data_IF_494467746925
#
_entry.id   IF_494467746925
#
_cell.length_a   1.000
_cell.length_b   1.000
_cell.length_c   1.000
_cell.angle_alpha   90.00
_cell.angle_beta   90.00
_cell.angle_gamma   90.00
#
_symmetry.space_group_name_H-M   'P 1'
#
loop_
_entity.id
_entity.type
_entity.pdbx_description
1 polymer ?
#
# COMPACT_ATOMS: atom_id res chain seq x y z
N UNK A 1 0.93 -16.76 6.34
CA UNK A 1 0.79 -17.00 4.88
C UNK A 1 1.12 -15.72 3.96
N UNK A 2 1.32 -14.87 4.32
CA UNK A 2 2.27 -13.73 3.47
C UNK A 2 3.77 -13.67 4.21
N UNK A 3 4.49 -14.38 5.13
CA UNK A 3 5.64 -14.20 5.13
C UNK A 3 6.49 -15.00 4.37
N UNK A 4 5.42 -16.12 3.72
CA UNK A 4 6.25 -16.97 3.16
C UNK A 4 6.43 -16.57 1.49
N UNK A 5 5.76 -15.12 1.37
CA UNK A 5 5.69 -14.52 0.25
C UNK A 5 6.84 -12.96 0.39
N UNK A 6 7.50 -12.96 1.66
CA UNK A 6 8.11 -12.23 2.29
C UNK A 6 7.51 -10.87 2.36
N UNK A 7 6.61 -11.33 2.64
CA UNK A 7 5.27 -10.07 2.88
C UNK A 7 5.07 -10.09 4.37
N UNK A 8 5.85 -8.73 5.11
CA UNK A 8 5.79 -8.50 6.87
C UNK A 8 4.37 -7.66 7.12
N UNK A 9 4.35 -7.19 6.19
CA UNK A 9 3.20 -5.92 6.66
C UNK A 9 2.14 -5.67 5.17
N UNK A 10 1.10 -5.82 4.84
CA UNK A 10 0.49 -5.45 4.28
C UNK A 10 -1.28 -4.61 4.47
N UNK A 11 -1.30 -3.37 3.80
CA UNK A 11 -1.87 -2.50 4.21
C UNK A 11 -2.86 -2.13 2.91
N UNK A 12 -4.34 -2.05 2.95
CA UNK A 12 -4.90 -1.60 2.16
C UNK A 12 -6.01 0.03 3.00
N UNK A 13 -5.59 0.88 1.83
CA UNK A 13 -6.14 2.04 1.76
C UNK A 13 -7.11 2.52 0.73
N UNK A 14 -8.37 3.36 1.40
CA UNK A 14 -9.21 3.82 0.30
C UNK A 14 -9.19 5.02 0.29
N UNK A 15 -9.45 5.63 -1.24
CA UNK A 15 -9.34 6.81 -1.67
C UNK A 15 -10.57 7.89 -1.09
N UNK A 16 -10.81 8.92 -0.94
CA UNK A 16 -11.64 10.32 -0.60
C UNK A 16 -11.10 10.59 -1.26
N UNK A 17 -12.50 10.66 -2.73
CA UNK A 17 -12.03 12.36 -3.68
C UNK A 17 -12.78 13.31 -3.49
N UNK A 18 -13.48 13.23 -2.08
CA UNK A 18 -13.89 14.77 -1.77
C UNK A 18 -12.77 15.74 -1.04
N UNK A 19 -11.66 14.90 -0.26
CA UNK A 19 -10.51 15.44 0.95
C UNK A 19 -9.77 14.98 -0.05
N UNK A 20 -9.17 14.58 -0.66
CA UNK A 20 -8.35 13.69 -1.88
C UNK A 20 -7.37 13.41 -0.55
N UNK A 21 -7.58 12.69 0.37
CA UNK A 21 -7.36 11.32 1.50
C UNK A 21 -7.45 9.82 0.92
N UNK A 22 -6.60 9.25 1.68
CA UNK A 22 -6.47 7.93 1.80
C UNK A 22 -6.54 7.54 3.02
N UNK A 23 -7.23 6.77 3.28
CA UNK A 23 -7.43 5.80 4.62
C UNK A 23 -7.86 5.01 4.78
N UNK A 24 -6.66 4.35 5.89
CA UNK A 24 -6.50 2.63 6.10
C UNK A 24 -7.33 2.24 6.30
N UNK A 25 -7.88 1.33 5.61
CA UNK A 25 -9.48 0.16 5.88
C UNK A 25 -8.89 -1.17 6.05
N UNK A 26 -7.72 -2.19 6.03
CA UNK A 26 -7.25 -3.32 5.98
C UNK A 26 -5.66 -3.09 6.56
N UNK A 27 -5.26 -3.80 7.85
CA UNK A 27 -3.54 -3.80 8.18
C UNK A 27 -3.35 -5.15 8.60
N UNK A 28 -2.83 -5.70 7.98
CA UNK A 28 -1.83 -7.22 8.29
C UNK A 28 -0.72 -6.97 8.55
N UNK A 29 -0.43 -7.20 9.72
CA UNK A 29 1.24 -7.00 10.38
C UNK A 29 1.90 -8.58 11.06
N UNK A 30 2.98 -8.76 11.10
CA UNK A 30 3.65 -9.88 11.36
C UNK A 30 3.16 -10.57 12.77
N UNK A 31 2.96 -9.31 13.42
CA UNK A 31 2.51 -8.92 14.71
C UNK A 31 0.97 -9.88 15.55
N UNK A 32 0.40 -9.21 14.43
CA UNK A 32 -1.24 -9.88 14.48
C UNK A 32 -1.92 -9.38 13.26
N UNK A 33 -3.25 -9.21 12.91
CA UNK A 33 -4.12 -8.47 12.32
C UNK A 33 -4.41 -7.06 13.33
N UNK A 34 -4.18 -5.69 12.44
CA UNK A 34 -4.42 -4.33 13.50
C UNK A 34 -5.80 -3.95 13.73
N UNK A 35 -5.60 -4.11 14.95
CA UNK A 35 -7.40 -3.71 15.82
C UNK A 35 -7.88 -2.33 15.28
N UNK A 36 -8.00 -2.10 13.51
CA UNK A 36 -7.76 -0.92 13.51
C UNK A 36 -8.69 0.31 14.00
N UNK A 37 -10.60 -0.55 14.32
CA UNK A 37 -11.01 0.66 15.35
C UNK A 37 -10.66 0.82 16.55
N UNK A 38 -9.23 0.26 17.01
CA UNK A 38 -8.54 0.99 18.39
C UNK A 38 -7.59 1.54 18.06
N UNK A 39 -7.32 2.39 17.08
CA UNK A 39 -6.37 2.85 16.80
C UNK A 39 -6.46 4.25 15.82
N UNK A 40 -6.25 5.44 16.60
CA UNK A 40 -6.43 6.71 15.36
C UNK A 40 -5.49 6.58 14.06
N UNK A 41 -5.54 6.02 13.31
CA UNK A 41 -4.65 6.61 11.86
C UNK A 41 -5.12 7.66 11.28
N UNK A 42 -4.02 8.47 10.87
CA UNK A 42 -4.18 9.79 10.40
C UNK A 42 -4.17 9.45 8.60
N UNK A 43 -4.84 10.08 7.82
CA UNK A 43 -5.18 9.95 6.66
C UNK A 43 -4.25 10.57 6.05
N UNK A 44 -3.42 9.81 4.99
CA UNK A 44 -2.44 10.36 3.97
C UNK A 44 -2.88 10.84 3.24
N UNK A 45 -2.49 12.50 2.71
CA UNK A 45 -3.31 13.65 1.88
C UNK A 45 -2.67 12.85 0.39
N UNK A 46 -3.33 12.99 -0.75
CA UNK A 46 -2.92 12.78 -2.23
C UNK A 46 -1.51 13.10 -2.63
N UNK A 47 -0.22 12.65 -2.63
CA UNK A 47 0.85 13.18 -3.11
C UNK A 47 2.22 12.98 -1.79
N UNK A 48 1.44 13.00 -0.62
CA UNK A 48 1.97 13.00 -0.01
C UNK A 48 2.70 11.34 0.34
N UNK A 49 3.71 11.86 1.34
CA UNK A 49 5.01 10.71 1.34
C UNK A 49 4.80 9.43 0.56
N UNK A 50 5.24 8.41 0.23
CA UNK A 50 5.46 7.11 -0.79
C UNK A 50 4.30 7.04 -0.92
N UNK A 51 3.01 6.40 0.12
CA UNK A 51 1.86 5.95 -0.69
C UNK A 51 0.85 7.05 -1.34
N UNK A 52 0.97 8.36 -0.67
CA UNK A 52 0.33 9.28 -1.82
C UNK A 52 0.73 9.48 -3.25
N UNK A 53 2.29 9.56 -3.10
CA UNK A 53 2.66 9.92 -4.28
C UNK A 53 2.69 8.76 -5.12
N UNK A 54 2.56 7.61 -5.35
CA UNK A 54 2.27 6.45 -6.01
C UNK A 54 1.32 6.79 -6.58
N UNK A 55 -0.44 7.03 -5.01
CA UNK A 55 -1.36 7.43 -5.51
C UNK A 55 -1.89 8.16 -6.64
N UNK A 56 -1.16 9.23 -6.59
CA UNK A 56 -1.09 10.62 -7.20
C UNK A 56 -0.42 9.88 -8.65
N UNK A 57 0.41 9.58 -8.57
CA UNK A 57 0.78 9.22 -9.82
C UNK A 57 0.15 7.85 -10.96
N UNK A 58 -0.81 7.27 -10.51
CA UNK A 58 -1.14 6.00 -10.42
C UNK A 58 -0.45 4.83 -11.21
N UNK A 59 0.90 4.83 -10.59
CA UNK A 59 1.82 3.94 -10.99
C UNK A 59 2.50 3.27 -9.73
N UNK A 60 2.65 2.06 -10.02
CA UNK A 60 3.10 1.02 -8.59
C UNK A 60 4.62 1.30 -8.51
N UNK A 61 5.33 1.19 -7.03
CA UNK A 61 6.43 2.27 -6.60
C UNK A 61 6.73 0.71 -6.02
N UNK A 62 8.18 0.63 -6.77
CA UNK A 62 9.11 -0.37 -5.68
C UNK A 62 10.26 0.13 -5.60
N UNK A 63 10.51 -0.05 -4.14
CA UNK A 63 11.56 0.24 -3.09
C UNK A 63 11.93 -0.65 -2.49
N UNK A 64 13.85 -0.54 -3.16
CA UNK A 64 14.41 -2.20 -2.66
C UNK A 64 14.57 -1.83 -1.59
N UNK A 65 15.04 -0.21 -0.95
CA UNK A 65 15.76 -0.09 0.35
C UNK A 65 15.57 1.17 0.63
N UNK A 66 14.50 0.84 1.78
CA UNK A 66 13.90 1.88 2.79
C UNK A 66 14.22 3.39 3.24
N UNK A 67 15.79 2.41 3.44
CA UNK A 67 16.76 3.77 4.20
C UNK A 67 17.35 4.58 3.39
N UNK A 68 17.48 4.29 1.83
CA UNK A 68 17.96 5.23 1.06
C UNK A 68 16.65 5.99 0.19
N UNK A 69 15.82 6.17 0.90
CA UNK A 69 14.46 6.82 0.80
C UNK A 69 14.49 7.90 1.48
N UNK A 70 14.63 9.30 0.55
CA UNK A 70 14.19 10.43 1.49
C UNK A 70 13.29 11.17 1.89
N UNK A 71 12.07 10.07 1.53
CA UNK A 71 10.61 10.35 1.87
C UNK A 71 10.64 9.58 3.47
N UNK A 72 11.50 8.80 3.84
CA UNK A 72 11.18 7.69 5.06
C UNK A 72 12.04 8.63 5.94
N UNK A 73 11.28 9.00 6.97
CA UNK A 73 11.64 9.35 8.61
C UNK A 73 12.61 7.51 9.02
N UNK A 74 13.96 8.32 8.53
CA UNK A 74 14.60 6.61 9.12
C UNK A 74 14.72 6.09 10.48
N UNK A 75 14.31 6.49 11.70
CA UNK A 75 14.02 5.98 12.68
C UNK A 75 12.45 5.70 12.96
N UNK A 76 11.69 5.68 11.98
CA UNK A 76 10.51 5.10 12.30
C UNK A 76 10.07 3.50 11.48
N UNK A 77 11.05 3.51 10.58
CA UNK A 77 10.37 2.10 9.77
C UNK A 77 11.25 0.99 10.20
N UNK A 78 11.04 -0.29 10.86
CA UNK A 78 11.18 -1.40 10.71
C UNK A 78 11.69 -2.76 9.59
N UNK A 79 10.94 -1.93 8.65
CA UNK A 79 10.94 -2.73 7.21
C UNK A 79 12.24 -2.01 6.45
N UNK A 80 12.56 -2.77 5.30
CA UNK A 80 13.61 -2.28 4.74
C UNK A 80 13.10 -2.00 3.01
N UNK A 81 12.30 -2.37 2.58
CA UNK A 81 11.68 -2.66 1.40
C UNK A 81 9.85 -2.48 1.34
N UNK A 82 9.44 -1.74 0.67
CA UNK A 82 8.49 -1.65 0.14
C UNK A 82 7.65 -2.31 -1.49
N UNK A 83 6.79 -2.58 -1.75
CA UNK A 83 6.02 -2.63 -3.24
C UNK A 83 4.54 -1.96 -2.86
N UNK A 84 4.18 -0.85 -3.77
CA UNK A 84 3.05 -0.07 -3.45
C UNK A 84 2.42 0.25 -4.58
N UNK A 85 1.15 -0.12 -4.82
CA UNK A 85 0.55 -0.70 -6.07
C UNK A 85 -0.76 0.20 -5.80
N UNK A 86 -0.82 1.28 -6.60
CA UNK A 86 -2.33 2.09 -6.77
C UNK A 86 -3.37 0.68 -7.50
N UNK A 87 -4.71 0.71 -7.10
CA UNK A 87 -6.27 0.51 -7.67
C UNK A 87 -7.06 1.57 -8.43
N UNK A 88 -6.70 1.17 -9.32
CA UNK A 88 -6.79 2.06 -10.32
C UNK A 88 -8.21 1.27 -11.56
N UNK A 89 -9.51 2.07 -11.44
CA UNK A 89 -10.41 1.27 -12.42
C UNK A 89 -10.93 2.67 -13.54
N UNK A 90 -10.69 2.59 -14.62
CA UNK A 90 -10.95 3.86 -15.17
C UNK A 90 -9.63 4.86 -15.49
N UNK A 91 -8.89 4.73 -15.26
CA UNK A 91 -7.96 6.08 -14.73
C UNK A 91 -8.33 6.53 -13.57
N UNK A 92 -9.01 6.02 -12.38
CA UNK A 92 -9.45 6.95 -11.63
C UNK A 92 -9.41 6.24 -10.52
N UNK A 93 -7.86 6.48 -9.13
CA UNK A 93 -7.85 6.09 -8.54
C UNK A 93 -8.71 5.72 -7.54
N UNK A 94 -8.90 4.10 -7.11
CA UNK A 94 -9.63 3.64 -6.00
C UNK A 94 -9.23 3.60 -4.56
N UNK A 95 -8.33 3.17 -4.64
CA UNK A 95 -7.07 3.01 -3.53
C UNK A 95 -6.15 2.51 -3.62
N UNK A 96 -5.14 2.33 -2.20
CA UNK A 96 -3.88 1.66 -2.53
C UNK A 96 -3.65 0.18 -1.73
N UNK A 97 -2.78 -0.78 -2.38
CA UNK A 97 -2.20 -1.99 -1.52
C UNK A 97 -0.72 -1.32 -1.16
N UNK A 98 -0.48 -1.49 -0.33
CA UNK A 98 0.75 -1.48 0.77
C UNK A 98 1.40 -2.59 0.89
N UNK A 99 3.14 -2.81 0.22
CA UNK A 99 2.94 -4.24 1.08
C UNK A 99 4.65 -3.88 1.68
N UNK A 100 5.30 -4.17 2.90
CA UNK A 100 6.88 -4.22 3.03
C UNK A 100 6.91 -5.08 3.52
N UNK A 101 8.54 -5.68 3.80
CA UNK A 101 9.46 -6.16 4.06
C UNK A 101 10.73 -5.95 4.95
N UNK A 102 10.56 -6.80 6.04
CA UNK A 102 11.94 -6.21 6.85
C UNK A 102 13.55 -6.65 5.84
N UNK A 103 13.03 -7.66 5.13
CA UNK A 103 14.17 -7.85 3.59
C UNK A 103 14.45 -6.49 2.48
N UNK A 104 15.58 -6.20 2.66
CA UNK A 104 15.60 -5.57 1.13
C UNK A 104 15.56 -6.27 -0.29
N UNK A 105 14.92 -5.40 -1.28
CA UNK A 105 14.55 -5.73 -2.41
C UNK A 105 13.59 -7.20 -2.18
N UNK A 106 12.65 -7.39 -1.30
CA UNK A 106 11.80 -8.36 -1.49
C UNK A 106 10.70 -8.81 -2.50
N UNK A 107 10.71 -7.66 -2.59
CA UNK A 107 9.47 -7.81 -3.57
C UNK A 107 10.00 -8.13 -5.45
N UNK A 108 10.39 -9.07 -5.39
CA UNK A 108 10.32 -10.29 -7.21
C UNK A 108 9.22 -9.33 -8.20
N UNK A 109 10.29 -9.31 -9.22
CA UNK A 109 8.86 -8.65 -10.61
C UNK A 109 7.99 -10.19 -10.55
N UNK A 110 8.34 -11.39 -10.21
CA UNK A 110 6.90 -12.21 -10.24
C UNK A 110 6.13 -11.80 -9.39
N UNK A 111 6.42 -11.40 -7.93
CA UNK A 111 5.37 -10.62 -6.92
C UNK A 111 5.03 -9.70 -6.91
N UNK A 112 5.93 -8.51 -7.64
CA UNK A 112 5.02 -7.22 -8.23
C UNK A 112 3.83 -7.23 -9.51
N UNK A 113 4.16 -8.47 -9.93
CA UNK A 113 3.03 -9.10 -11.18
C UNK A 113 1.86 -9.24 -10.54
N UNK A 114 2.05 -10.41 -9.52
CA UNK A 114 0.78 -11.04 -8.59
C UNK A 114 0.04 -10.28 -7.68
N UNK A 115 0.82 -9.22 -7.23
CA UNK A 115 0.07 -8.08 -6.60
C UNK A 115 -0.22 -6.72 -7.40
N UNK A 116 -0.18 -6.83 -8.74
CA UNK A 116 -0.59 -5.57 -9.74
C UNK A 116 -2.29 -6.68 -9.90
N UNK A 117 -1.89 -7.93 -10.57
CA UNK A 117 -3.39 -8.15 -10.83
C UNK A 117 -4.08 -8.60 -9.61
N UNK A 118 -3.82 -8.39 -8.21
CA UNK A 118 -4.53 -8.29 -7.41
C UNK A 118 -5.47 -7.17 -7.52
N UNK A 119 -4.84 -6.04 -7.50
CA UNK A 119 -4.92 -4.73 -7.69
C UNK A 119 -6.28 -4.42 -8.75
N UNK A 120 -6.07 -5.00 -9.77
CA UNK A 120 -7.01 -5.14 -11.26
C UNK A 120 -8.22 -5.89 -10.66
N UNK A 121 -8.14 -7.39 -9.77
CA UNK A 121 -9.40 -7.71 -9.47
C UNK A 121 -10.25 -7.37 -8.28
N UNK A 122 -9.35 -6.54 -7.58
CA UNK A 122 -9.89 -5.59 -6.65
C UNK A 122 -10.42 -4.74 -7.13
N UNK A 123 -9.63 -3.76 -8.06
CA UNK A 123 -10.86 -2.35 -8.43
C UNK A 123 -11.98 -2.96 -8.57
N UNK A 124 -11.89 -4.06 -9.70
CA UNK A 124 -13.36 -4.70 -10.55
C UNK A 124 -14.55 -4.45 -9.00
N UNK A 125 -13.84 -5.69 -7.90
CA UNK A 125 -14.60 -5.87 -7.22
C UNK A 125 -15.55 -4.48 -6.25
N UNK A 126 -14.50 -3.60 -5.95
CA UNK A 126 -14.55 -2.59 -5.25
C UNK A 126 -15.79 -1.33 -5.86
N UNK A 127 -15.68 -1.48 -6.90
CA UNK A 127 -16.60 -0.56 -7.80
C UNK A 127 -17.55 -1.09 -8.36
N UNK A 128 -18.03 -2.39 -8.02
CA UNK A 128 -19.36 -3.11 -7.65
C UNK A 128 -19.97 -2.79 -6.58
N UNK A 129 -19.18 -2.88 -5.43
CA UNK A 129 -20.01 -2.66 -4.07
C UNK A 129 -20.02 -1.13 -3.75
N UNK A 130 -19.86 -0.28 -4.98
CA UNK A 130 -20.11 1.47 -4.27
C UNK A 130 -21.47 1.53 -5.23
N UNK A 131 -21.88 0.42 -6.06
CA UNK A 131 -23.33 0.65 -7.08
C UNK A 131 -24.31 0.69 -5.98
#
# INVERSE_FOLDING_TARGET
MLNKLNIDDFELYLFNPRNKTLAITAAFTEKQPILLDLLVIPDITLGEGLIGKAAKSLVAQSIEDLRLNSDVEQNKSYNLSAFIVPIVTDDKLIGVIYCASKMVAAFTLQLQKSLNTISSITAIKMEKIGQ
#
